data_IF_233619483982
#
_entry.id   IF_233619483982
#
_cell.length_a   1.000
_cell.length_b   1.000
_cell.length_c   1.000
_cell.angle_alpha   90.00
_cell.angle_beta   90.00
_cell.angle_gamma   90.00
#
_symmetry.space_group_name_H-M   'P 1'
#
loop_
_entity.id
_entity.type
_entity.pdbx_description
1 polymer ?
#
# COMPACT_ATOMS: atom_id res chain seq x y z
N UNK A 1 -8.07 -13.19 -7.75
CA UNK A 1 -9.10 -12.14 -7.77
C UNK A 1 -8.10 -11.43 -6.88
N UNK A 2 -7.67 -10.42 -7.25
CA UNK A 2 -7.39 -9.25 -6.28
C UNK A 2 -8.16 -8.89 -5.30
N UNK A 3 -7.48 -8.83 -4.32
CA UNK A 3 -8.41 -8.14 -2.81
C UNK A 3 -8.99 -6.52 -3.00
N UNK A 4 -10.55 -7.21 -2.91
CA UNK A 4 -10.99 -5.60 -2.62
C UNK A 4 -10.64 -4.76 -2.30
N UNK A 5 -10.04 -4.79 -1.00
CA UNK A 5 -9.74 -3.73 -0.33
C UNK A 5 -8.06 -3.41 -0.74
N UNK A 6 -7.56 -4.40 -1.45
CA UNK A 6 -6.50 -3.22 -1.82
C UNK A 6 -6.68 -2.54 -2.94
N UNK A 7 -7.88 -3.21 -3.98
CA UNK A 7 -7.94 -2.83 -5.30
C UNK A 7 -8.39 -1.24 -4.71
N UNK A 8 -9.27 -0.85 -4.12
CA UNK A 8 -9.38 0.04 -3.45
C UNK A 8 -8.46 1.22 -2.86
N UNK A 9 -7.73 0.49 -2.18
CA UNK A 9 -6.14 1.08 -1.68
C UNK A 9 -5.26 1.63 -3.34
N UNK A 10 -5.37 0.58 -3.95
CA UNK A 10 -4.43 1.33 -5.29
C UNK A 10 -4.63 2.17 -5.88
N UNK A 11 -6.37 2.47 -5.77
CA UNK A 11 -6.80 3.67 -6.67
C UNK A 11 -6.65 5.14 -6.35
N UNK A 12 -7.02 5.02 -4.78
CA UNK A 12 -6.70 5.73 -3.57
C UNK A 12 -5.38 6.41 -3.60
N UNK A 13 -4.14 5.69 -3.54
CA UNK A 13 -2.88 5.83 -3.74
C UNK A 13 -2.36 5.86 -5.42
N UNK A 14 -3.11 5.67 -6.36
CA UNK A 14 -2.17 5.64 -7.92
C UNK A 14 -1.61 6.88 -8.53
N UNK A 15 -2.34 8.06 -7.50
CA UNK A 15 -2.09 9.39 -8.25
C UNK A 15 -0.21 10.08 -7.70
N UNK A 16 -0.83 10.17 -6.22
CA UNK A 16 0.49 9.72 -5.96
C UNK A 16 1.94 9.26 -6.14
N UNK A 17 1.50 7.85 -6.07
CA UNK A 17 2.56 7.30 -6.29
C UNK A 17 2.90 7.25 -8.08
N UNK A 18 2.48 7.76 -8.88
CA UNK A 18 2.93 7.87 -10.16
C UNK A 18 3.88 9.58 -10.25
N UNK A 19 3.28 10.43 -9.32
CA UNK A 19 4.05 12.30 -8.92
C UNK A 19 5.58 11.40 -8.48
N UNK A 20 5.31 10.74 -7.66
CA UNK A 20 6.75 9.69 -7.00
C UNK A 20 7.73 9.19 -8.16
N UNK A 21 6.88 8.91 -8.83
CA UNK A 21 8.10 8.15 -10.07
C UNK A 21 7.35 6.41 -9.65
N UNK A 22 6.51 5.90 -8.62
CA UNK A 22 6.08 4.55 -8.44
C UNK A 22 5.61 3.48 -9.08
N UNK A 23 5.97 2.37 -9.28
CA UNK A 23 4.59 1.79 -10.18
C UNK A 23 3.92 1.43 -9.09
N UNK A 24 2.60 0.67 -9.03
CA UNK A 24 1.82 -0.23 -8.29
C UNK A 24 2.26 -1.75 -9.22
N UNK A 25 1.85 -3.14 -8.39
CA UNK A 25 1.57 -3.95 -9.14
C UNK A 25 0.93 -4.09 -7.80
N UNK A 26 -0.66 -5.07 -8.28
CA UNK A 26 -1.37 -5.82 -7.15
C UNK A 26 -1.11 -7.52 -8.07
N UNK A 27 -1.13 -8.27 -6.96
CA UNK A 27 -1.07 -9.52 -7.09
C UNK A 27 -2.19 -10.36 -6.26
N UNK A 28 -2.89 -11.20 -6.70
CA UNK A 28 -3.51 -11.78 -5.26
C UNK A 28 -4.04 -10.88 -4.13
N UNK A 29 -3.47 -11.77 -2.79
CA UNK A 29 -3.55 -10.70 -1.79
C UNK A 29 -2.20 -9.90 -1.28
N UNK A 30 -1.18 -9.40 -2.43
CA UNK A 30 -0.24 -8.71 -2.45
C UNK A 30 -0.05 -7.33 -3.07
N UNK A 31 -0.10 -5.76 -2.74
CA UNK A 31 0.29 -4.80 -3.32
C UNK A 31 1.66 -4.33 -3.10
N UNK A 32 2.11 -4.01 -4.26
CA UNK A 32 4.07 -3.60 -4.04
C UNK A 32 3.76 -2.09 -4.90
N UNK A 33 4.73 -1.26 -4.13
CA UNK A 33 4.87 -0.11 -4.81
C UNK A 33 6.53 -0.27 -5.11
N UNK A 34 6.69 0.10 -6.54
CA UNK A 34 7.93 -0.26 -7.09
C UNK A 34 8.96 1.31 -7.44
N UNK A 35 9.91 1.01 -7.18
CA UNK A 35 10.89 1.99 -7.85
C UNK A 35 12.02 1.34 -8.68
N UNK A 36 12.18 1.70 -10.18
CA UNK A 36 13.19 0.93 -11.01
C UNK A 36 13.33 -0.35 -10.50
N UNK A 37 12.43 -1.10 -10.58
CA UNK A 37 12.32 -2.54 -10.21
C UNK A 37 12.44 -2.92 -8.96
N UNK A 38 12.84 -2.22 -7.70
CA UNK A 38 13.01 -2.47 -6.46
C UNK A 38 11.82 -2.14 -5.72
N UNK A 39 11.44 -2.82 -4.45
CA UNK A 39 10.23 -2.94 -3.54
C UNK A 39 10.58 -1.93 -2.58
N UNK A 40 9.64 -0.71 -2.23
CA UNK A 40 9.90 0.13 -1.69
C UNK A 40 8.68 0.23 -0.61
N UNK A 41 7.69 -0.21 -1.14
CA UNK A 41 6.87 -0.52 -0.24
C UNK A 41 5.82 -2.08 -0.06
N UNK A 42 5.51 -2.88 0.93
CA UNK A 42 4.49 -3.65 0.54
C UNK A 42 3.18 -3.94 1.40
N UNK A 43 2.01 -4.25 0.46
CA UNK A 43 1.03 -4.06 1.46
C UNK A 43 0.52 -5.46 1.29
N UNK A 44 0.34 -6.20 2.34
CA UNK A 44 -0.48 -7.47 1.63
C UNK A 44 -1.37 -7.65 2.71
N UNK A 45 -3.17 -8.37 2.21
CA UNK A 45 -4.26 -8.55 2.79
C UNK A 45 -4.28 -9.77 3.13
N UNK A 46 -4.63 -9.87 4.78
CA UNK A 46 -4.57 -11.44 5.63
C UNK A 46 -5.72 -12.12 5.97
N UNK A 47 -6.72 -11.39 5.72
CA UNK A 47 -8.00 -11.65 5.92
C UNK A 47 -8.70 -10.84 6.49
N UNK A 48 -8.47 -10.51 8.24
CA UNK A 48 -8.66 -9.67 8.97
C UNK A 48 -8.23 -8.63 9.12
N UNK A 49 -6.70 -8.52 9.00
CA UNK A 49 -5.50 -8.15 8.89
C UNK A 49 -4.93 -7.45 7.88
N UNK A 50 -4.49 -6.31 7.60
CA UNK A 50 -3.43 -5.52 6.73
C UNK A 50 -2.32 -5.47 6.99
N UNK A 51 -1.04 -6.18 6.62
CA UNK A 51 0.28 -5.46 6.66
C UNK A 51 0.85 -4.78 6.14
N UNK A 52 1.51 -3.81 6.29
CA UNK A 52 2.51 -2.78 5.67
C UNK A 52 3.99 -3.31 5.82
N UNK A 53 4.58 -3.17 5.08
CA UNK A 53 6.21 -3.50 4.85
C UNK A 53 6.95 -2.08 4.58
N UNK A 54 7.71 -1.45 4.73
CA UNK A 54 8.63 -0.04 4.56
C UNK A 54 9.74 0.17 5.18
N UNK A 55 10.65 0.16 4.92
CA UNK A 55 12.63 0.30 5.04
C UNK A 55 12.51 -0.49 6.29
N UNK A 56 12.36 -1.69 5.98
CA UNK A 56 12.46 -3.03 6.69
C UNK A 56 11.73 -3.14 8.43
N UNK A 57 10.64 -1.96 8.28
CA UNK A 57 9.74 -2.71 9.56
C UNK A 57 8.22 -2.69 8.98
N UNK A 58 7.74 -3.80 9.81
CA UNK A 58 6.25 -4.56 9.61
C UNK A 58 5.54 -3.53 10.20
N UNK A 59 4.28 -3.03 9.80
CA UNK A 59 3.19 -2.73 10.60
C UNK A 59 1.51 -3.18 10.05
N UNK A 60 0.99 -3.39 11.64
CA UNK A 60 -0.45 -4.61 11.18
C UNK A 60 -1.35 -3.94 11.42
N UNK A 61 -2.39 -3.36 10.53
CA UNK A 61 -3.61 -3.06 10.65
C UNK A 61 -4.84 -3.98 10.89
N UNK A 62 -5.30 -4.06 12.01
CA UNK A 62 -6.85 -4.56 11.98
C UNK A 62 -8.04 -3.50 10.91
N UNK A 63 -8.34 -4.48 10.13
CA UNK A 63 -9.46 -4.26 8.81
C UNK A 63 -10.59 -3.52 9.48
N UNK A 64 -10.91 -4.17 10.85
CA UNK A 64 -12.20 -3.57 11.26
C UNK A 64 -12.35 -2.05 11.61
N UNK A 65 -11.10 -1.67 12.64
CA UNK A 65 -11.02 0.04 12.35
C UNK A 65 -10.25 0.87 10.77
N UNK A 66 -9.05 0.14 10.35
CA UNK A 66 -8.66 0.69 8.96
C UNK A 66 -8.92 0.49 7.86
N UNK A 67 -10.01 1.05 7.25
CA UNK A 67 -10.53 0.90 5.93
C UNK A 67 -9.36 1.49 5.09
N UNK A 68 -10.10 0.95 3.85
CA UNK A 68 -8.38 1.50 2.96
C UNK A 68 -8.18 2.84 2.53
N UNK A 69 -9.12 4.17 2.74
CA UNK A 69 -8.94 5.65 3.01
C UNK A 69 -7.99 5.82 3.84
N UNK A 70 -8.15 5.29 5.01
CA UNK A 70 -7.28 5.20 6.31
C UNK A 70 -5.97 5.36 5.96
N UNK A 71 -5.62 3.65 5.62
CA UNK A 71 -4.29 3.23 5.19
C UNK A 71 -3.85 4.25 3.74
N UNK A 72 -4.54 4.58 3.57
CA UNK A 72 -4.42 5.55 1.67
C UNK A 72 -3.91 6.83 2.26
N UNK A 73 -4.03 7.54 3.60
CA UNK A 73 -3.78 8.37 3.93
C UNK A 73 -2.08 8.27 4.53
N UNK A 74 -1.85 7.22 5.12
CA UNK A 74 -1.23 6.70 5.59
C UNK A 74 0.08 6.78 5.45
N UNK A 75 -0.22 5.95 3.67
CA UNK A 75 1.08 5.51 2.64
C UNK A 75 1.25 7.42 1.93
N UNK A 76 0.23 7.67 1.69
CA UNK A 76 0.40 9.08 1.08
C UNK A 76 1.23 10.03 1.73
N UNK A 77 1.17 10.08 3.23
CA UNK A 77 1.59 10.95 4.40
C UNK A 77 3.58 10.31 4.08
N UNK A 78 3.26 9.52 3.82
CA UNK A 78 4.62 8.59 4.18
C UNK A 78 5.55 8.59 2.79
N UNK A 79 4.81 8.81 1.71
CA UNK A 79 5.10 9.17 0.10
C UNK A 79 5.73 10.37 0.05
N UNK A 80 5.32 11.45 0.73
CA UNK A 80 5.53 13.04 0.76
C UNK A 80 6.43 13.57 1.38
N UNK A 81 6.76 12.39 2.89
CA UNK A 81 7.57 13.47 3.58
C UNK A 81 9.23 12.36 3.56
N UNK A 82 9.04 11.06 3.22
CA UNK A 82 10.06 9.92 3.26
C UNK A 82 10.66 9.55 1.80
N UNK A 83 9.82 10.00 0.47
CA UNK A 83 10.59 9.78 -0.77
C UNK A 83 10.79 10.63 -1.50
#
# INVERSE_FOLDING_TARGET
MPSEYLSQLRDLVREKAREKGLKILVAGSTMKLLREGQTVMNVADRGEVVELSFKGKKYTYDKWYTKPEHLARTIIQVLEVQL
#
